data_IF_928748863560
#
_entry.id   IF_928748863560
#
_cell.length_a   1.000
_cell.length_b   1.000
_cell.length_c   1.000
_cell.angle_alpha   90.00
_cell.angle_beta   90.00
_cell.angle_gamma   90.00
#
_symmetry.space_group_name_H-M   'P 1'
#
loop_
_entity.id
_entity.type
_entity.pdbx_description
1 polymer ?
#
# COMPACT_ATOMS: atom_id res chain seq x y z
N UNK A 1 -17.95 -37.15 61.91
CA UNK A 1 -17.60 -35.93 60.67
C UNK A 1 -19.32 -35.07 60.21
N UNK A 2 -19.19 -33.84 61.23
CA UNK A 2 -20.22 -32.47 60.77
C UNK A 2 -20.79 -32.69 58.64
N UNK A 3 -22.04 -32.85 58.65
CA UNK A 3 -21.85 -32.80 57.20
C UNK A 3 -21.65 -31.66 56.51
N UNK A 4 -21.67 -32.21 55.40
CA UNK A 4 -20.99 -31.14 54.09
C UNK A 4 -21.90 -29.94 54.43
N UNK A 5 -21.45 -28.64 54.05
CA UNK A 5 -22.66 -27.42 53.67
C UNK A 5 -23.22 -27.55 52.21
N UNK A 6 -24.83 -27.31 52.28
CA UNK A 6 -24.92 -27.23 50.75
C UNK A 6 -24.42 -26.51 50.11
N UNK A 7 -24.60 -27.10 48.73
CA UNK A 7 -23.74 -26.29 47.16
C UNK A 7 -24.34 -24.90 47.15
N UNK A 8 -23.23 -24.16 46.98
CA UNK A 8 -24.00 -22.75 46.31
C UNK A 8 -24.93 -22.52 45.33
N UNK A 9 -25.41 -21.78 45.65
CA UNK A 9 -26.66 -21.77 44.20
C UNK A 9 -25.48 -20.81 43.08
N UNK A 10 -25.45 -21.41 41.78
CA UNK A 10 -25.05 -20.68 40.90
C UNK A 10 -26.43 -19.99 40.27
N UNK A 11 -26.06 -18.88 39.91
CA UNK A 11 -27.37 -17.85 39.12
C UNK A 11 -27.43 -18.83 37.62
N UNK A 12 -28.28 -19.01 37.37
CA UNK A 12 -28.80 -19.23 35.76
C UNK A 12 -28.64 -18.23 34.74
N UNK A 13 -27.73 -18.28 34.09
CA UNK A 13 -27.44 -17.83 33.01
C UNK A 13 -28.70 -17.84 31.89
N UNK A 14 -29.58 -17.07 31.83
CA UNK A 14 -30.46 -16.82 30.35
C UNK A 14 -30.03 -16.81 29.01
N UNK A 15 -30.21 -17.74 28.64
CA UNK A 15 -29.74 -17.70 27.07
C UNK A 15 -30.26 -16.47 26.60
N UNK A 16 -29.05 -15.52 26.01
CA UNK A 16 -29.16 -14.84 24.94
C UNK A 16 -29.47 -15.35 23.78
N UNK A 17 -30.52 -15.23 22.98
CA UNK A 17 -30.95 -15.82 22.14
C UNK A 17 -29.61 -15.41 20.36
N UNK A 18 -29.64 -16.60 20.19
CA UNK A 18 -28.47 -16.39 18.85
C UNK A 18 -29.81 -15.73 17.66
N UNK A 19 -29.48 -14.61 17.44
CA UNK A 19 -30.06 -14.08 15.96
C UNK A 19 -28.89 -14.17 15.20
N UNK A 20 -29.17 -15.14 13.99
CA UNK A 20 -28.28 -15.47 12.74
C UNK A 20 -27.79 -13.64 12.49
N UNK A 21 -26.64 -13.70 12.55
CA UNK A 21 -26.37 -12.20 11.70
C UNK A 21 -26.53 -12.35 10.27
N UNK A 22 -27.81 -12.25 9.36
CA UNK A 22 -27.60 -12.15 8.02
C UNK A 22 -26.47 -11.85 7.47
N UNK A 23 -26.05 -12.72 6.73
CA UNK A 23 -25.17 -12.92 5.64
C UNK A 23 -25.62 -11.99 4.41
N UNK A 24 -25.25 -10.52 3.97
CA UNK A 24 -25.59 -9.66 4.07
C UNK A 24 -24.60 -9.97 2.56
N UNK A 25 -24.46 -10.05 1.07
CA UNK A 25 -23.37 -10.07 0.28
C UNK A 25 -22.96 -8.77 0.55
N UNK A 26 -21.62 -8.50 0.60
CA UNK A 26 -21.12 -7.20 0.67
C UNK A 26 -21.58 -6.89 -1.15
N UNK A 27 -22.02 -6.14 -1.51
CA UNK A 27 -21.78 -5.84 -3.22
C UNK A 27 -21.35 -6.03 -3.53
N UNK A 28 -20.60 -6.53 -4.51
CA UNK A 28 -19.56 -6.36 -5.34
C UNK A 28 -19.59 -5.17 -6.30
N UNK A 29 -18.81 -4.53 -5.91
CA UNK A 29 -18.54 -3.16 -6.39
C UNK A 29 -18.07 -3.12 -7.45
N UNK A 30 -18.81 -3.34 -8.93
CA UNK A 30 -18.42 -3.00 -10.15
C UNK A 30 -17.90 -1.89 -10.62
N UNK A 31 -16.63 -1.10 -10.00
CA UNK A 31 -16.18 -0.06 -10.36
C UNK A 31 -16.47 0.17 -11.76
N UNK A 32 -17.33 1.22 -12.41
CA UNK A 32 -17.65 1.28 -13.15
C UNK A 32 -16.71 1.96 -14.06
N UNK A 33 -16.50 1.35 -14.99
CA UNK A 33 -15.25 1.75 -16.15
C UNK A 33 -15.43 3.41 -16.15
N UNK A 34 -14.79 4.11 -15.46
CA UNK A 34 -14.74 5.63 -16.01
C UNK A 34 -14.17 6.17 -17.18
N UNK A 35 -14.66 7.14 -18.44
CA UNK A 35 -14.38 7.30 -19.33
C UNK A 35 -13.29 7.90 -19.67
N UNK A 36 -12.32 6.85 -20.72
CA UNK A 36 -11.15 6.87 -21.11
C UNK A 36 -10.27 8.10 -20.26
N UNK A 37 -9.52 7.27 -19.26
CA UNK A 37 -8.72 8.87 -18.50
C UNK A 37 -7.33 8.53 -19.25
N UNK A 38 -7.22 9.92 -19.35
CA UNK A 38 -6.15 10.35 -19.70
C UNK A 38 -4.71 9.16 -18.87
N UNK A 39 -3.61 9.00 -19.83
CA UNK A 39 -2.83 7.88 -19.22
C UNK A 39 -1.75 8.72 -18.23
N UNK A 40 -1.85 8.16 -16.81
CA UNK A 40 -1.22 8.67 -15.78
C UNK A 40 0.36 8.45 -15.29
N UNK A 41 1.06 9.06 -15.19
CA UNK A 41 2.81 8.66 -15.11
C UNK A 41 2.76 9.38 -13.17
N UNK A 42 2.98 8.15 -12.52
CA UNK A 42 3.42 9.30 -11.57
C UNK A 42 5.63 9.63 -11.51
N UNK A 43 5.44 10.96 -11.50
CA UNK A 43 6.30 11.43 -11.38
C UNK A 43 7.45 11.46 -10.65
N UNK A 44 6.81 11.64 -9.10
CA UNK A 44 7.78 11.75 -8.52
C UNK A 44 7.17 10.64 -6.78
N UNK A 45 7.95 9.82 -6.98
CA UNK A 45 7.98 8.69 -5.66
C UNK A 45 8.85 7.92 -4.83
N UNK A 46 8.87 8.52 -3.69
CA UNK A 46 10.10 8.06 -3.01
C UNK A 46 9.63 6.43 -2.77
N UNK A 47 10.94 5.75 -2.44
CA UNK A 47 11.00 4.36 -1.92
C UNK A 47 11.06 4.25 -0.49
N UNK A 48 11.43 3.16 0.43
CA UNK A 48 12.65 2.65 1.46
C UNK A 48 13.49 3.37 2.00
N UNK A 49 14.59 4.31 0.45
CA UNK A 49 15.79 4.14 0.34
C UNK A 49 15.78 5.10 0.70
N UNK A 50 14.58 6.38 0.74
CA UNK A 50 14.57 7.58 1.45
C UNK A 50 13.80 7.68 2.68
N UNK A 51 15.36 7.40 3.33
CA UNK A 51 15.25 7.17 4.95
C UNK A 51 14.01 8.17 5.74
N UNK A 52 13.02 8.05 6.85
CA UNK A 52 12.34 8.49 7.64
C UNK A 52 10.97 9.46 6.33
N UNK A 53 11.14 9.00 5.14
CA UNK A 53 10.42 9.63 4.14
C UNK A 53 9.58 9.25 2.88
N UNK A 54 9.91 7.54 2.94
CA UNK A 54 9.62 6.77 2.14
C UNK A 54 9.67 5.03 3.21
N UNK A 55 8.26 4.45 2.79
CA UNK A 55 8.05 3.51 3.98
C UNK A 55 8.00 2.09 2.75
N UNK A 56 7.78 1.80 1.31
CA UNK A 56 7.26 1.27 0.48
C UNK A 56 8.40 0.45 -0.27
N UNK A 57 9.00 -0.56 -0.48
CA UNK A 57 9.57 -0.92 -1.38
C UNK A 57 9.90 -0.93 -2.59
N UNK A 58 10.69 -0.94 -3.69
CA UNK A 58 11.13 -0.26 -4.79
C UNK A 58 9.77 -1.32 -5.77
N UNK A 59 10.25 -2.59 -5.83
CA UNK A 59 9.57 -3.73 -6.54
C UNK A 59 7.74 -3.47 -6.13
N UNK A 60 7.75 -3.23 -4.49
CA UNK A 60 5.98 -3.46 -4.52
C UNK A 60 5.60 -2.01 -4.93
N UNK A 61 5.75 -0.79 -5.04
CA UNK A 61 5.87 -0.14 -5.82
C UNK A 61 5.68 0.02 -7.26
N UNK A 62 6.47 -0.77 -8.01
CA UNK A 62 6.05 -0.94 -9.14
C UNK A 62 4.90 -1.89 -9.54
N UNK A 63 4.92 -2.97 -8.62
CA UNK A 63 3.77 -3.71 -9.02
C UNK A 63 2.36 -3.28 -8.59
N UNK A 64 2.72 -2.46 -8.15
CA UNK A 64 1.14 -1.48 -7.54
C UNK A 64 0.68 -0.40 -8.58
N UNK A 65 1.95 0.21 -9.33
CA UNK A 65 1.85 0.98 -10.16
C UNK A 65 1.09 -0.19 -11.75
N UNK A 66 1.61 -0.92 -11.98
CA UNK A 66 1.41 -1.93 -12.77
C UNK A 66 -0.34 -2.10 -12.82
N UNK A 67 -0.62 -2.88 -11.32
CA UNK A 67 -1.75 -3.05 -10.96
C UNK A 67 -3.19 -1.62 -10.93
N UNK A 68 -2.73 -1.01 -10.88
CA UNK A 68 -3.53 0.54 -10.95
C UNK A 68 -3.66 1.00 -12.65
N UNK A 69 -3.05 0.89 -13.91
CA UNK A 69 -2.98 1.01 -15.14
C UNK A 69 -1.83 2.10 -15.29
N UNK A 70 -0.85 2.51 -14.32
CA UNK A 70 0.02 3.61 -14.90
C UNK A 70 0.71 3.46 -16.10
N UNK A 71 0.89 4.74 -16.74
CA UNK A 71 1.69 5.26 -17.78
C UNK A 71 3.12 4.25 -17.35
N UNK A 72 3.32 5.14 -16.41
CA UNK A 72 4.92 5.12 -15.96
C UNK A 72 4.99 5.38 -14.69
N UNK A 73 6.16 5.40 -14.44
CA UNK A 73 6.39 5.60 -12.99
C UNK A 73 8.04 5.65 -12.74
N UNK A 74 8.38 6.82 -12.24
CA UNK A 74 9.35 7.55 -11.80
C UNK A 74 9.98 7.48 -10.14
N UNK A 75 11.28 6.47 -10.16
CA UNK A 75 11.65 6.64 -8.43
C UNK A 75 12.44 7.52 -8.25
N UNK A 76 12.34 8.18 -7.60
CA UNK A 76 12.81 9.64 -7.26
C UNK A 76 13.30 9.80 -5.76
N UNK A 77 14.08 9.03 -4.74
CA UNK A 77 14.61 8.77 -3.75
C UNK A 77 15.57 9.98 -3.46
N UNK A 78 15.39 10.43 -2.20
CA UNK A 78 15.94 11.86 -1.66
C UNK A 78 17.89 11.47 -1.52
N UNK A 79 18.25 12.43 -2.55
CA UNK A 79 19.71 12.37 -2.69
C UNK A 79 20.71 10.82 -2.82
N UNK A 80 19.92 10.33 -3.22
CA UNK A 80 19.62 8.56 -3.53
C UNK A 80 19.73 8.07 -4.92
N UNK A 81 20.15 7.03 -5.19
CA UNK A 81 19.87 6.06 -6.35
C UNK A 81 19.76 4.76 -6.29
N UNK A 82 20.04 4.46 -4.91
CA UNK A 82 19.74 2.95 -4.04
C UNK A 82 18.38 2.11 -4.35
N UNK A 83 17.28 2.82 -4.68
CA UNK A 83 16.44 1.82 -4.96
C UNK A 83 15.51 1.60 -6.38
N UNK A 84 16.79 2.33 -7.58
CA UNK A 84 16.35 2.11 -8.85
C UNK A 84 16.54 0.85 -9.02
N UNK A 85 18.14 -0.05 -8.61
CA UNK A 85 18.30 -1.22 -9.48
C UNK A 85 17.12 -2.65 -8.91
N UNK A 86 16.12 -2.26 -8.10
CA UNK A 86 15.50 -3.09 -7.73
C UNK A 86 14.02 -2.54 -8.70
N UNK A 87 13.46 -1.39 -8.33
CA UNK A 87 12.56 -1.11 -9.22
C UNK A 87 12.61 -1.48 -10.64
N UNK A 88 13.88 -1.56 -11.36
CA UNK A 88 14.01 -1.69 -13.05
C UNK A 88 14.05 -3.20 -13.15
N UNK A 89 14.50 -4.04 -11.67
CA UNK A 89 14.05 -5.26 -12.49
C UNK A 89 12.50 -5.93 -12.34
N UNK A 90 11.64 -5.05 -11.20
CA UNK A 90 10.49 -5.30 -11.08
C UNK A 90 9.57 -4.98 -12.34
N UNK A 91 10.23 -3.90 -13.08
CA UNK A 91 9.73 -3.51 -14.30
C UNK A 91 9.58 -3.68 -15.32
N UNK A 92 10.82 -4.60 -15.31
CA UNK A 92 10.84 -5.29 -16.88
C UNK A 92 9.98 -6.51 -16.53
N UNK A 93 9.81 -7.20 -15.32
CA UNK A 93 9.00 -8.01 -15.31
C UNK A 93 7.29 -7.66 -15.52
N UNK A 94 7.41 -6.68 -14.65
CA UNK A 94 5.66 -5.81 -15.49
C UNK A 94 5.62 -5.54 -16.36
N UNK A 95 6.20 -5.40 -16.98
CA UNK A 95 6.32 -4.25 -18.45
C UNK A 95 5.71 -3.05 -18.21
N UNK A 96 6.37 -2.34 -17.04
CA UNK A 96 5.77 -0.51 -16.64
C UNK A 96 7.14 0.11 -17.05
N UNK A 97 7.07 1.09 -17.78
CA UNK A 97 7.52 2.10 -18.34
C UNK A 97 8.27 2.66 -16.76
N UNK A 98 9.40 2.64 -16.34
CA UNK A 98 10.07 3.23 -15.24
C UNK A 98 11.14 4.56 -15.98
N UNK A 99 10.80 5.23 -15.45
CA UNK A 99 11.52 6.73 -15.07
C UNK A 99 13.05 6.49 -13.86
N UNK A 100 14.22 6.60 -14.10
CA UNK A 100 14.99 7.17 -13.21
C UNK A 100 15.08 8.67 -13.17
N UNK A 101 15.68 8.20 -11.53
CA UNK A 101 15.40 9.77 -10.85
C UNK A 101 15.86 9.75 -9.87
N UNK A 102 15.96 11.04 -9.29
CA UNK A 102 15.83 11.46 -8.03
C UNK A 102 16.03 13.15 -7.33
N UNK A 103 15.58 12.93 -6.03
CA UNK A 103 15.12 14.10 -5.47
C UNK A 103 16.53 14.86 -5.19
N UNK A 104 17.22 15.57 -5.73
CA UNK A 104 18.28 16.29 -4.98
C UNK A 104 17.83 17.74 -4.51
N UNK A 105 18.76 17.82 -2.86
CA UNK A 105 18.18 19.43 -2.40
C UNK A 105 19.91 20.24 -2.43
N UNK A 106 20.00 20.99 -3.68
CA UNK A 106 21.16 21.91 -3.04
C UNK A 106 21.43 22.53 -2.07
N UNK A 107 22.67 23.51 -2.00
CA UNK A 107 23.15 24.04 -0.81
C UNK A 107 22.45 25.32 -1.00
N UNK A 108 22.18 26.09 -2.19
CA UNK A 108 21.68 27.57 -2.41
C UNK A 108 20.52 27.42 -3.37
N UNK A 109 19.63 26.43 -3.50
CA UNK A 109 18.46 26.32 -4.21
C UNK A 109 17.62 25.34 -3.59
N UNK A 110 16.33 25.11 -3.31
CA UNK A 110 15.33 24.82 -3.45
C UNK A 110 15.57 23.23 -4.21
N UNK A 111 14.59 21.90 -3.02
CA UNK A 111 14.82 20.52 -3.95
C UNK A 111 14.47 20.75 -5.37
N UNK A 112 14.82 19.71 -5.90
CA UNK A 112 14.38 19.18 -7.37
C UNK A 112 14.68 18.61 -7.57
N UNK A 113 13.74 17.78 -8.64
CA UNK A 113 13.29 16.37 -8.70
C UNK A 113 14.08 16.38 -10.27
N UNK A 114 15.02 15.52 -10.36
CA UNK A 114 15.58 15.16 -11.59
C UNK A 114 15.46 14.05 -11.77
N UNK A 115 15.49 13.91 -13.75
CA UNK A 115 14.64 12.59 -14.13
C UNK A 115 15.60 12.63 -15.30
N UNK A 116 16.20 11.38 -15.96
CA UNK A 116 16.74 11.04 -16.88
C UNK A 116 15.73 10.59 -17.87
N UNK A 117 15.63 10.60 -18.79
CA UNK A 117 14.77 10.62 -19.81
C UNK A 117 15.51 10.47 -20.90
#
# INVERSE_FOLDING_TARGET
MPDPPPPKRRPQRSPLASTPLASTPLASTSVASTPAAFPYAELHCRTNFSFLEGASHPDELVHRAAELGLHALAITDRNSLAGVVRAHVAAKECGLKLLIGTEVTPVDAPPAVLLAT
#
